data_IF_036614609802
#
_entry.id   IF_036614609802
#
_cell.length_a   1.000
_cell.length_b   1.000
_cell.length_c   1.000
_cell.angle_alpha   90.00
_cell.angle_beta   90.00
_cell.angle_gamma   90.00
#
_symmetry.space_group_name_H-M   'P 1'
#
loop_
_entity.id
_entity.type
_entity.pdbx_description
1 polymer ?
#
# COMPACT_ATOMS: atom_id res chain seq x y z
N UNK A 1 -36.64 -28.32 -66.98
CA UNK A 1 -36.10 -26.78 -66.77
C UNK A 1 -35.77 -26.74 -64.97
N UNK A 2 -34.98 -26.24 -64.33
CA UNK A 2 -34.62 -25.49 -63.37
C UNK A 2 -35.06 -26.17 -62.04
N UNK A 3 -34.53 -26.50 -60.68
CA UNK A 3 -33.22 -25.87 -60.03
C UNK A 3 -32.71 -25.82 -59.21
N UNK A 4 -31.71 -26.24 -58.47
CA UNK A 4 -31.81 -26.64 -57.08
C UNK A 4 -32.00 -25.51 -55.97
N UNK A 5 -31.71 -25.70 -54.73
CA UNK A 5 -31.93 -25.20 -53.18
C UNK A 5 -32.25 -25.83 -52.50
N UNK A 6 -30.93 -26.45 -51.66
CA UNK A 6 -31.25 -26.99 -50.20
C UNK A 6 -31.03 -26.02 -48.88
N UNK A 7 -31.79 -26.26 -47.96
CA UNK A 7 -31.93 -26.00 -46.81
C UNK A 7 -31.72 -27.08 -45.59
N UNK A 8 -30.70 -26.96 -44.88
CA UNK A 8 -29.98 -28.15 -43.76
C UNK A 8 -30.98 -27.13 -42.72
N UNK A 9 -31.18 -28.69 -41.46
CA UNK A 9 -32.00 -28.17 -40.30
C UNK A 9 -31.07 -27.99 -39.03
N UNK A 10 -31.62 -27.19 -38.28
CA UNK A 10 -31.28 -26.58 -36.79
C UNK A 10 -30.60 -27.38 -36.06
N UNK A 11 -29.53 -27.43 -35.71
CA UNK A 11 -28.75 -27.98 -34.95
C UNK A 11 -28.11 -27.17 -33.33
N UNK A 12 -29.16 -27.40 -32.33
CA UNK A 12 -28.64 -27.32 -30.96
C UNK A 12 -27.53 -27.66 -30.06
N UNK A 13 -26.83 -27.16 -30.15
CA UNK A 13 -25.68 -27.54 -29.18
C UNK A 13 -25.66 -27.45 -27.92
N UNK A 14 -26.04 -28.14 -26.97
CA UNK A 14 -25.81 -28.04 -25.11
C UNK A 14 -24.56 -28.15 -25.11
N UNK A 15 -24.06 -26.98 -24.01
CA UNK A 15 -22.19 -27.58 -23.98
C UNK A 15 -22.57 -27.68 -22.79
N UNK A 16 -21.94 -28.89 -21.86
CA UNK A 16 -21.87 -29.19 -20.13
C UNK A 16 -20.75 -28.73 -20.18
N UNK A 17 -19.87 -28.45 -19.27
CA UNK A 17 -19.29 -28.15 -18.19
C UNK A 17 -17.55 -27.87 -18.53
N UNK A 18 -17.02 -26.88 -17.68
CA UNK A 18 -15.47 -26.65 -17.92
C UNK A 18 -15.02 -25.38 -17.69
N UNK A 19 -15.12 -25.17 -16.54
CA UNK A 19 -14.25 -23.34 -16.26
C UNK A 19 -13.50 -23.83 -15.44
N UNK A 20 -12.12 -23.68 -16.37
CA UNK A 20 -10.87 -23.53 -15.50
C UNK A 20 -10.78 -21.85 -15.10
N UNK A 21 -9.88 -21.39 -13.97
CA UNK A 21 -10.06 -20.56 -13.21
C UNK A 21 -9.17 -18.95 -14.05
N UNK A 22 -8.89 -19.09 -15.39
CA UNK A 22 -8.12 -18.05 -15.82
C UNK A 22 -8.95 -17.52 -16.75
N UNK A 23 -10.75 -17.80 -17.22
CA UNK A 23 -11.40 -16.91 -17.75
C UNK A 23 -11.86 -15.69 -17.61
N UNK A 24 -11.66 -15.15 -15.81
CA UNK A 24 -12.53 -14.49 -14.97
C UNK A 24 -10.98 -13.21 -15.05
N UNK A 25 -9.67 -13.44 -15.34
CA UNK A 25 -8.92 -11.95 -15.77
C UNK A 25 -9.29 -11.74 -17.10
N UNK A 26 -9.16 -12.14 -18.25
CA UNK A 26 -9.29 -12.16 -19.68
C UNK A 26 -10.35 -11.52 -19.81
N UNK A 27 -12.02 -11.44 -18.55
CA UNK A 27 -12.60 -10.69 -18.95
C UNK A 27 -13.23 -9.61 -18.45
N UNK A 28 -12.16 -9.20 -17.46
CA UNK A 28 -12.23 -7.82 -16.39
C UNK A 28 -11.54 -7.01 -17.50
N UNK A 29 -10.21 -7.42 -18.09
CA UNK A 29 -9.29 -6.40 -19.12
C UNK A 29 -10.17 -6.24 -20.60
N UNK A 30 -10.90 -7.22 -20.87
CA UNK A 30 -11.77 -6.66 -22.11
C UNK A 30 -12.73 -6.08 -21.81
N UNK A 31 -13.28 -5.98 -20.67
CA UNK A 31 -14.45 -4.78 -19.71
C UNK A 31 -13.89 -3.70 -20.07
N UNK A 32 -12.45 -3.37 -19.31
CA UNK A 32 -11.84 -2.22 -19.22
C UNK A 32 -11.73 -1.53 -21.31
N UNK A 33 -11.45 -2.42 -21.62
CA UNK A 33 -10.77 -2.25 -23.35
C UNK A 33 -12.08 -2.06 -23.99
N UNK A 34 -12.97 -2.33 -23.77
CA UNK A 34 -15.05 -2.18 -24.10
C UNK A 34 -14.94 -0.60 -24.00
N UNK A 35 -14.33 -0.21 -23.06
CA UNK A 35 -14.84 0.97 -22.72
C UNK A 35 -13.94 2.39 -22.93
N UNK A 36 -12.52 2.46 -22.97
CA UNK A 36 -11.73 2.87 -23.96
C UNK A 36 -12.01 2.66 -25.39
N UNK A 37 -12.46 1.58 -25.69
CA UNK A 37 -13.04 1.28 -27.14
C UNK A 37 -14.02 2.26 -27.66
N UNK A 38 -14.85 1.79 -27.12
CA UNK A 38 -16.22 2.83 -27.10
C UNK A 38 -16.17 4.06 -26.79
N UNK A 39 -15.40 5.10 -25.71
CA UNK A 39 -14.90 6.31 -26.07
C UNK A 39 -14.48 6.58 -27.23
N UNK A 40 -13.02 5.84 -28.25
CA UNK A 40 -12.35 6.39 -29.00
C UNK A 40 -13.62 6.22 -29.89
N UNK A 41 -14.49 4.88 -30.50
CA UNK A 41 -15.82 4.96 -31.31
C UNK A 41 -16.55 5.95 -31.42
N UNK A 42 -17.19 6.66 -30.12
CA UNK A 42 -17.87 7.52 -30.53
C UNK A 42 -17.25 8.33 -30.14
N UNK A 43 -15.87 9.02 -30.16
CA UNK A 43 -15.26 10.44 -30.79
C UNK A 43 -14.74 10.31 -32.62
N UNK A 44 -14.63 9.13 -32.77
CA UNK A 44 -14.34 9.21 -34.23
C UNK A 44 -15.45 9.13 -34.92
N UNK A 45 -17.25 8.55 -34.01
CA UNK A 45 -18.53 9.06 -35.10
C UNK A 45 -18.69 10.89 -34.74
N UNK A 46 -18.03 11.14 -33.49
CA UNK A 46 -18.48 12.57 -33.80
C UNK A 46 -17.63 13.52 -34.40
N UNK A 47 -16.43 12.61 -34.70
CA UNK A 47 -15.69 13.51 -36.10
C UNK A 47 -16.19 13.10 -37.31
N UNK A 48 -16.60 11.92 -37.79
CA UNK A 48 -17.06 11.28 -38.80
C UNK A 48 -18.53 12.26 -38.95
N UNK A 49 -19.38 12.29 -37.86
CA UNK A 49 -20.59 13.08 -38.48
C UNK A 49 -20.14 14.78 -38.56
N UNK A 50 -19.35 15.51 -38.22
CA UNK A 50 -18.50 16.65 -38.61
C UNK A 50 -18.10 17.04 -39.88
N UNK A 51 -17.68 15.54 -40.59
CA UNK A 51 -17.33 15.84 -41.67
C UNK A 51 -18.12 15.54 -42.89
N UNK A 52 -19.26 15.58 -42.57
CA UNK A 52 -20.47 14.93 -43.25
C UNK A 52 -21.24 16.40 -43.84
N UNK A 53 -21.43 17.20 -43.13
CA UNK A 53 -21.70 18.51 -43.29
C UNK A 53 -20.92 20.00 -43.31
N UNK A 54 -20.24 20.50 -44.48
CA UNK A 54 -19.07 20.98 -45.08
C UNK A 54 -19.93 22.65 -44.66
N UNK A 55 -20.50 22.69 -43.79
CA UNK A 55 -21.40 24.03 -43.65
C UNK A 55 -21.06 24.75 -42.40
N UNK A 56 -19.75 24.55 -42.10
CA UNK A 56 -19.71 25.22 -40.81
C UNK A 56 -17.76 25.49 -40.82
N UNK A 57 -17.27 26.28 -41.39
CA UNK A 57 -16.24 27.06 -41.83
C UNK A 57 -15.38 27.67 -40.43
N UNK A 58 -15.65 27.05 -39.04
CA UNK A 58 -15.77 27.67 -37.64
C UNK A 58 -15.48 26.72 -36.39
N UNK A 59 -15.43 25.48 -36.92
CA UNK A 59 -15.49 24.53 -35.67
C UNK A 59 -13.67 23.91 -36.34
N UNK A 60 -13.58 23.57 -37.21
CA UNK A 60 -12.42 22.92 -37.29
C UNK A 60 -11.11 23.75 -36.89
N UNK A 61 -11.28 24.96 -36.76
CA UNK A 61 -10.04 26.17 -36.22
C UNK A 61 -10.52 25.73 -34.98
N UNK A 62 -11.19 25.63 -34.28
CA UNK A 62 -11.78 26.18 -32.38
C UNK A 62 -10.80 25.07 -31.73
N UNK A 63 -10.90 23.70 -32.28
CA UNK A 63 -10.44 22.44 -32.26
C UNK A 63 -9.06 22.05 -32.23
N UNK A 64 -8.10 22.39 -33.02
CA UNK A 64 -6.37 22.53 -33.54
C UNK A 64 -6.20 23.46 -32.35
N UNK A 65 -6.69 24.68 -31.84
CA UNK A 65 -6.40 25.65 -31.08
C UNK A 65 -6.15 24.85 -29.56
N UNK A 66 -7.45 23.96 -29.19
CA UNK A 66 -7.28 23.73 -27.89
C UNK A 66 -6.46 22.59 -28.06
N UNK A 67 -5.65 21.86 -28.62
CA UNK A 67 -4.28 20.62 -28.81
C UNK A 67 -2.87 21.27 -28.77
N UNK A 68 -2.74 22.69 -29.19
CA UNK A 68 -1.52 23.39 -29.13
C UNK A 68 -0.96 23.71 -27.92
N UNK A 69 -1.94 23.83 -27.12
CA UNK A 69 -1.66 24.30 -25.66
C UNK A 69 -1.30 23.22 -24.11
N UNK A 70 -1.33 21.92 -24.79
CA UNK A 70 -1.25 20.99 -24.00
C UNK A 70 0.27 20.07 -24.08
N UNK A 71 1.16 21.15 -24.03
CA UNK A 71 2.41 20.53 -23.61
C UNK A 71 2.48 21.32 -22.45
N UNK A 72 1.83 21.40 -21.11
CA UNK A 72 2.43 21.26 -20.10
C UNK A 72 2.96 20.30 -19.99
N UNK A 73 4.70 20.37 -19.71
CA UNK A 73 5.21 19.37 -19.26
C UNK A 73 5.50 18.77 -17.67
N UNK A 74 5.04 17.73 -18.03
CA UNK A 74 4.93 16.82 -16.74
C UNK A 74 5.58 17.19 -15.95
N UNK A 75 5.51 17.40 -14.20
CA UNK A 75 6.12 17.78 -13.44
C UNK A 75 7.17 16.61 -13.12
N UNK A 76 8.75 17.08 -13.49
CA UNK A 76 9.63 16.39 -13.35
C UNK A 76 10.05 15.83 -11.96
N UNK A 77 9.80 14.67 -11.27
CA UNK A 77 10.00 14.42 -9.97
C UNK A 77 11.13 14.48 -9.44
N UNK A 78 12.14 14.58 -10.01
CA UNK A 78 13.58 15.32 -9.95
C UNK A 78 13.84 16.51 -9.93
N UNK A 79 14.74 17.29 -9.17
CA UNK A 79 15.13 18.41 -8.98
C UNK A 79 16.89 18.80 -8.95
N UNK A 80 17.44 17.73 -8.75
CA UNK A 80 18.89 17.55 -8.41
C UNK A 80 19.45 18.50 -7.35
N UNK A 81 18.60 19.07 -6.63
CA UNK A 81 18.35 19.83 -5.55
C UNK A 81 19.20 19.63 -4.23
N UNK A 82 18.85 18.02 -4.50
CA UNK A 82 19.40 16.67 -3.40
C UNK A 82 20.87 16.65 -3.29
N UNK A 83 21.59 16.56 -4.77
CA UNK A 83 22.88 16.17 -5.12
C UNK A 83 23.86 15.91 -3.98
N UNK A 84 24.02 17.46 -3.38
CA UNK A 84 25.17 17.73 -2.19
C UNK A 84 24.62 17.05 -0.90
N UNK A 85 23.86 15.86 -0.63
CA UNK A 85 23.75 15.31 0.52
C UNK A 85 22.62 16.38 1.07
N UNK A 86 22.05 17.24 0.84
CA UNK A 86 20.94 18.26 1.57
C UNK A 86 19.65 18.15 1.12
N UNK A 87 18.94 18.25 2.01
CA UNK A 87 17.28 18.55 1.69
C UNK A 87 16.34 18.95 2.94
N UNK A 88 15.36 19.71 2.22
CA UNK A 88 14.39 20.58 2.79
C UNK A 88 13.21 19.80 3.97
N UNK A 89 13.28 20.03 4.82
CA UNK A 89 12.02 19.74 6.33
C UNK A 89 10.86 20.67 5.34
N UNK A 90 9.92 20.06 6.52
CA UNK A 90 8.40 20.82 5.79
C UNK A 90 8.43 22.13 5.94
N UNK A 91 8.80 22.82 7.24
CA UNK A 91 9.62 24.32 7.35
C UNK A 91 10.01 24.96 6.18
N UNK A 92 10.68 24.25 5.43
CA UNK A 92 11.64 25.12 4.65
C UNK A 92 13.40 25.07 4.85
N UNK A 93 13.74 25.02 6.12
CA UNK A 93 14.90 24.36 6.89
C UNK A 93 16.04 23.19 6.10
N UNK A 94 16.88 23.60 5.54
CA UNK A 94 18.06 22.78 4.95
C UNK A 94 18.43 21.60 5.97
N UNK A 95 18.58 20.63 5.93
CA UNK A 95 19.41 20.18 6.82
C UNK A 95 20.19 18.80 6.18
N UNK A 96 21.81 18.40 6.69
CA UNK A 96 21.79 17.00 5.65
C UNK A 96 21.03 15.53 5.71
N UNK A 97 21.41 14.96 4.71
CA UNK A 97 20.34 13.42 4.26
C UNK A 97 20.65 12.96 5.57
N UNK A 98 21.71 12.90 6.56
CA UNK A 98 21.96 11.94 7.59
C UNK A 98 21.43 12.46 9.20
N UNK A 99 20.61 13.20 8.79
CA UNK A 99 20.36 14.49 10.23
C UNK A 99 19.03 12.95 10.56
N UNK A 100 18.91 12.97 11.48
CA UNK A 100 18.08 12.17 12.38
C UNK A 100 16.72 12.02 11.84
N UNK A 101 16.24 13.29 11.24
CA UNK A 101 14.89 13.29 11.12
C UNK A 101 14.43 12.95 9.94
N UNK A 102 15.64 12.89 8.89
CA UNK A 102 15.19 12.01 7.69
C UNK A 102 15.40 10.26 7.64
N UNK A 103 16.61 9.94 8.85
CA UNK A 103 16.70 8.50 9.65
C UNK A 103 15.17 8.31 9.73
N UNK A 104 14.50 9.19 10.39
CA UNK A 104 12.92 9.07 10.70
C UNK A 104 12.25 8.50 9.73
N UNK A 105 12.34 9.60 8.89
CA UNK A 105 11.25 9.80 7.62
C UNK A 105 11.23 8.77 6.46
N UNK A 106 12.66 7.58 6.51
CA UNK A 106 12.91 6.96 5.86
C UNK A 106 12.39 5.63 6.38
N UNK A 107 12.63 5.51 7.51
CA UNK A 107 12.23 4.05 8.20
C UNK A 107 10.55 3.94 8.11
N UNK A 108 10.24 5.21 8.48
CA UNK A 108 8.35 5.04 8.41
C UNK A 108 8.24 5.07 7.04
N UNK A 109 8.78 5.26 5.91
CA UNK A 109 8.61 5.51 4.52
C UNK A 109 8.98 3.38 3.73
N UNK A 110 10.12 2.93 4.59
CA UNK A 110 10.17 1.43 4.41
C UNK A 110 9.33 0.86 4.82
N UNK A 111 9.06 1.34 6.36
CA UNK A 111 7.68 0.15 6.93
C UNK A 111 6.20 0.56 6.16
N UNK A 112 5.97 1.79 5.72
CA UNK A 112 4.78 1.84 4.92
C UNK A 112 4.62 0.86 3.62
N UNK A 113 6.11 1.04 2.90
CA UNK A 113 6.25 0.05 1.99
C UNK A 113 5.87 -1.80 1.88
N UNK A 114 6.57 -1.67 3.44
CA UNK A 114 6.49 -3.31 3.91
C UNK A 114 4.66 -3.33 4.25
N UNK A 115 3.54 -2.59 4.66
CA UNK A 115 2.70 -2.57 4.73
C UNK A 115 1.46 -2.55 3.03
N UNK A 116 1.99 -2.06 2.24
CA UNK A 116 2.05 -1.97 0.86
C UNK A 116 2.79 -3.69 0.52
N UNK A 117 3.30 -3.85 0.46
CA UNK A 117 3.64 -5.38 -0.11
C UNK A 117 2.41 -6.72 0.86
N UNK A 118 2.49 -6.56 2.06
CA UNK A 118 1.60 -7.38 2.89
C UNK A 118 0.09 -6.94 2.20
N UNK A 119 -0.63 -5.44 2.32
CA UNK A 119 -1.75 -5.05 1.55
C UNK A 119 -2.13 -6.17 -0.09
N UNK A 120 -0.92 -6.84 -0.71
CA UNK A 120 -1.21 -7.27 -1.93
C UNK A 120 -1.05 -8.57 -2.03
N UNK A 121 -0.23 -9.08 -0.90
CA UNK A 121 -0.30 -10.95 -0.03
C UNK A 121 -1.36 -11.04 0.31
N UNK A 122 -2.48 -10.20 1.00
CA UNK A 122 -3.70 -10.61 1.74
C UNK A 122 -5.02 -10.29 0.45
N UNK A 123 -5.03 -9.71 -0.65
CA UNK A 123 -5.47 -9.47 -1.11
C UNK A 123 -5.99 -10.96 -1.84
N UNK A 124 -5.03 -11.58 -2.06
CA UNK A 124 -5.05 -12.76 -2.83
C UNK A 124 -5.69 -13.87 -2.30
N UNK A 125 -5.13 -13.78 -0.28
CA UNK A 125 -5.70 -14.71 0.50
C UNK A 125 -6.95 -14.27 1.15
N UNK A 126 -7.59 -13.04 0.94
CA UNK A 126 -8.39 -12.70 1.39
C UNK A 126 -8.84 -12.20 3.05
N UNK A 127 -7.88 -12.02 3.53
CA UNK A 127 -7.78 -11.01 4.74
C UNK A 127 -8.70 -10.11 4.91
N UNK A 128 -9.22 -10.28 6.37
CA UNK A 128 -10.47 -8.81 6.36
C UNK A 128 -9.13 -7.94 7.05
N UNK A 129 -8.63 -7.70 7.17
CA UNK A 129 -7.96 -6.73 7.91
C UNK A 129 -7.34 -5.60 7.18
N UNK A 130 -7.30 -5.61 5.48
CA UNK A 130 -6.64 -4.33 4.56
C UNK A 130 -7.33 -2.90 4.68
N UNK A 131 -8.12 -2.54 5.24
CA UNK A 131 -8.66 -1.38 5.90
C UNK A 131 -7.56 -1.00 6.67
N UNK A 132 -7.45 -1.40 7.70
CA UNK A 132 -6.86 -1.46 9.02
C UNK A 132 -5.48 -0.83 8.69
N UNK A 133 -4.43 -1.72 7.69
CA UNK A 133 -3.35 -1.61 7.02
C UNK A 133 -3.58 0.01 6.05
N UNK A 134 -4.30 0.01 5.97
CA UNK A 134 -4.17 1.26 4.85
C UNK A 134 -4.35 2.58 5.64
N UNK A 135 -5.48 2.79 6.84
CA UNK A 135 -5.47 3.55 7.98
C UNK A 135 -3.94 3.46 8.61
N UNK A 136 -3.30 2.71 8.80
CA UNK A 136 -2.01 2.94 9.56
C UNK A 136 -0.94 3.92 8.03
N UNK A 137 -1.06 3.01 7.04
CA UNK A 137 -0.18 3.92 5.89
C UNK A 137 -0.39 5.40 6.27
N UNK A 138 -1.72 5.58 5.94
CA UNK A 138 -2.17 7.10 6.22
C UNK A 138 -0.97 7.81 7.54
N UNK A 139 -1.65 6.80 8.87
CA UNK A 139 -1.36 7.62 9.68
C UNK A 139 0.24 7.70 9.94
N UNK A 140 1.26 6.81 9.60
CA UNK A 140 2.45 7.03 9.08
C UNK A 140 2.93 8.00 8.07
N UNK A 141 2.21 8.47 7.42
CA UNK A 141 2.37 9.69 6.81
C UNK A 141 2.10 11.07 7.46
N UNK A 142 1.29 10.87 8.46
CA UNK A 142 1.14 12.33 9.22
C UNK A 142 1.79 12.49 10.19
N UNK A 143 2.65 10.82 10.88
CA UNK A 143 4.00 10.96 11.82
C UNK A 143 5.05 11.56 10.95
N UNK A 144 5.29 11.08 9.77
CA UNK A 144 6.19 11.29 9.27
C UNK A 144 5.96 13.23 9.01
N UNK A 145 4.97 13.26 8.70
CA UNK A 145 5.06 14.99 8.06
C UNK A 145 5.15 15.47 9.85
N UNK A 146 4.72 15.37 10.75
CA UNK A 146 5.10 15.99 12.08
C UNK A 146 6.73 15.93 12.29
N UNK A 147 7.05 14.77 11.97
CA UNK A 147 8.56 14.51 12.39
C UNK A 147 9.28 15.38 11.53
N UNK A 148 8.59 16.06 10.35
CA UNK A 148 9.71 16.28 9.14
C UNK A 148 9.33 17.94 9.66
N UNK A 149 8.68 18.52 10.63
CA UNK A 149 8.15 19.53 11.12
C UNK A 149 8.75 19.68 12.68
N UNK A 150 10.38 19.73 12.87
CA UNK A 150 10.56 20.34 14.37
C UNK A 150 10.02 21.32 14.97
N UNK A 151 9.90 21.38 16.30
CA UNK A 151 9.09 22.27 16.65
C UNK A 151 9.87 23.63 17.16
N UNK A 152 11.58 23.55 17.01
CA UNK A 152 12.66 24.52 17.48
C UNK A 152 12.18 25.76 15.99
N UNK A 153 12.01 24.88 15.16
CA UNK A 153 11.80 25.86 13.39
C UNK A 153 10.31 25.90 12.83
N UNK A 154 9.32 25.48 13.59
CA UNK A 154 8.45 25.61 13.27
C UNK A 154 7.21 26.63 13.49
N UNK A 155 6.62 27.31 12.50
CA UNK A 155 6.01 28.34 12.75
C UNK A 155 4.72 27.61 13.24
N UNK A 156 3.26 28.70 14.00
CA UNK A 156 2.24 27.85 14.53
C UNK A 156 1.10 27.37 13.04
N UNK A 157 1.14 28.23 11.90
CA UNK A 157 0.80 27.85 10.06
C UNK A 157 1.54 26.11 10.37
N UNK A 158 2.39 25.98 10.28
CA UNK A 158 3.04 24.48 10.37
C UNK A 158 2.53 23.50 11.53
N UNK A 159 2.60 23.87 12.38
CA UNK A 159 1.88 22.77 13.09
C UNK A 159 0.94 22.33 13.44
N UNK A 160 -0.22 23.39 12.93
CA UNK A 160 -1.46 23.11 12.66
C UNK A 160 -1.83 22.42 11.55
N UNK A 161 -0.40 22.06 10.86
CA UNK A 161 -1.16 21.35 9.30
C UNK A 161 -0.09 19.83 9.94
N UNK A 162 0.34 19.94 10.42
CA UNK A 162 1.38 18.29 11.30
C UNK A 162 0.67 18.01 12.26
N UNK A 163 -0.65 18.50 12.58
CA UNK A 163 -0.53 17.65 14.28
C UNK A 163 -0.48 16.22 13.88
N UNK A 164 -0.13 15.16 15.04
CA UNK A 164 0.17 13.87 14.76
C UNK A 164 -1.47 13.58 15.68
N UNK A 165 -1.70 12.22 14.94
CA UNK A 165 -2.99 11.52 15.22
C UNK A 165 -3.09 11.21 16.25
N UNK A 166 -3.63 11.68 17.29
CA UNK A 166 -4.05 11.54 18.42
C UNK A 166 -4.77 10.53 19.05
N UNK A 167 -4.87 9.79 19.94
CA UNK A 167 -5.88 8.47 20.11
C UNK A 167 -5.83 7.46 19.11
N UNK A 168 -5.06 7.42 18.12
CA UNK A 168 -4.48 6.14 17.03
C UNK A 168 -4.13 5.18 17.68
N UNK A 169 -3.01 5.41 19.03
CA UNK A 169 -2.70 4.90 19.77
C UNK A 169 -3.38 3.71 20.53
N UNK A 170 -4.50 4.12 20.72
CA UNK A 170 -5.60 3.54 21.91
C UNK A 170 -6.59 2.64 20.77
N UNK A 171 -7.18 3.19 19.29
CA UNK A 171 -7.20 2.28 18.42
C UNK A 171 -6.45 1.29 17.78
N UNK A 172 -4.94 1.09 18.25
CA UNK A 172 -4.18 0.10 17.63
C UNK A 172 -4.35 -0.68 18.76
N UNK A 173 -4.32 -0.26 20.18
CA UNK A 173 -4.81 -1.11 21.42
C UNK A 173 -6.12 -2.25 21.04
N UNK A 174 -7.34 -1.55 20.78
CA UNK A 174 -8.31 -1.86 21.00
C UNK A 174 -8.80 -3.05 19.74
N UNK A 175 -7.65 -2.99 18.65
CA UNK A 175 -7.51 -3.96 17.38
C UNK A 175 -6.85 -5.00 18.27
N UNK A 176 -5.87 -4.85 18.83
CA UNK A 176 -5.04 -5.89 19.63
C UNK A 176 -5.49 -6.75 20.27
N UNK A 177 -6.61 -6.52 21.05
CA UNK A 177 -7.85 -6.94 22.25
C UNK A 177 -8.81 -7.67 21.38
N UNK A 178 -8.86 -7.24 20.30
CA UNK A 178 -10.07 -8.29 19.24
C UNK A 178 -9.50 -9.26 19.09
N UNK A 179 -7.67 -9.40 18.40
CA UNK A 179 -6.99 -10.17 17.10
C UNK A 179 -7.08 -11.23 18.48
N UNK A 180 -6.66 -10.71 19.75
CA UNK A 180 -5.99 -11.45 20.99
C UNK A 180 -6.97 -12.45 21.23
N UNK A 181 -8.09 -11.90 21.44
CA UNK A 181 -9.34 -12.97 21.87
C UNK A 181 -9.64 -14.00 20.78
N UNK A 182 -9.68 -13.94 19.71
CA UNK A 182 -9.51 -15.24 18.75
C UNK A 182 -8.31 -15.99 18.77
N UNK A 183 -6.94 -15.96 19.07
CA UNK A 183 -5.99 -16.58 19.42
C UNK A 183 -5.57 -17.18 20.38
N UNK A 184 -5.34 -18.77 19.82
CA UNK A 184 -4.66 -19.25 21.19
C UNK A 184 -3.74 -18.63 22.13
N UNK A 185 -3.81 -19.06 23.37
CA UNK A 185 -2.82 -18.18 24.56
C UNK A 185 -1.62 -18.31 24.17
N UNK A 186 -0.46 -17.35 24.10
CA UNK A 186 0.81 -17.13 23.96
C UNK A 186 1.32 -17.66 25.08
N UNK A 187 1.97 -19.19 25.69
CA UNK A 187 3.13 -19.51 27.05
C UNK A 187 3.87 -19.34 26.81
N UNK A 188 4.65 -19.54 25.24
CA UNK A 188 5.94 -19.35 24.99
C UNK A 188 6.37 -18.51 23.91
N UNK A 189 7.76 -17.90 23.66
CA UNK A 189 8.17 -17.55 22.96
C UNK A 189 7.97 -18.25 21.59
N UNK A 190 7.41 -17.42 20.46
CA UNK A 190 7.51 -17.54 19.42
C UNK A 190 8.46 -17.12 18.20
N UNK A 191 9.11 -18.08 17.03
CA UNK A 191 10.15 -17.44 16.07
C UNK A 191 9.04 -17.09 15.22
N UNK A 192 9.57 -15.73 14.43
CA UNK A 192 9.03 -15.29 13.43
C UNK A 192 8.60 -16.07 12.46
N UNK A 193 7.49 -16.43 12.06
CA UNK A 193 7.17 -17.62 11.06
C UNK A 193 5.80 -17.48 10.56
N UNK A 194 4.79 -18.79 9.98
CA UNK A 194 3.91 -18.90 9.96
C UNK A 194 3.06 -19.02 8.97
N UNK A 195 3.55 -18.95 7.79
CA UNK A 195 3.35 -18.70 6.36
C UNK A 195 3.92 -17.44 5.88
N UNK A 196 4.20 -17.35 4.49
CA UNK A 196 4.15 -16.00 3.46
C UNK A 196 3.77 -14.65 4.52
N UNK A 197 2.65 -14.69 4.86
CA UNK A 197 2.08 -13.48 4.87
C UNK A 197 2.50 -13.08 6.43
N UNK A 198 2.29 -13.93 6.99
CA UNK A 198 2.62 -14.15 9.28
C UNK A 198 4.29 -13.75 8.66
N UNK A 199 5.01 -14.43 8.03
CA UNK A 199 6.55 -13.81 7.67
C UNK A 199 6.65 -12.74 7.68
N UNK A 200 5.87 -11.86 6.87
CA UNK A 200 6.38 -10.32 6.24
C UNK A 200 5.51 -9.96 7.22
N UNK A 201 4.82 -9.76 7.61
CA UNK A 201 4.05 -8.81 8.64
C UNK A 201 5.26 -8.78 10.07
N UNK A 202 6.12 -9.88 10.38
CA UNK A 202 7.01 -9.97 11.34
C UNK A 202 8.31 -9.41 10.64
N UNK A 203 8.62 -8.81 9.65
CA UNK A 203 9.94 -8.05 8.64
C UNK A 203 8.81 -6.90 9.24
N UNK A 204 7.85 -6.08 8.61
CA UNK A 204 7.30 -5.02 9.09
C UNK A 204 7.54 -4.60 10.64
N UNK A 205 6.65 -5.53 11.20
CA UNK A 205 7.13 -5.34 13.02
C UNK A 205 8.72 -4.80 13.25
N UNK A 206 9.76 -5.66 12.76
CA UNK A 206 11.20 -5.14 13.05
C UNK A 206 11.23 -3.85 12.66
N UNK A 207 11.20 -3.64 11.20
CA UNK A 207 11.51 -2.59 10.77
C UNK A 207 10.59 -1.43 11.63
N UNK A 208 9.28 -1.64 11.72
CA UNK A 208 8.66 -0.42 12.46
C UNK A 208 9.33 -0.41 14.19
N UNK A 209 10.14 -1.20 14.84
CA UNK A 209 11.11 -0.83 15.77
C UNK A 209 12.71 -0.62 15.18
N UNK A 210 12.54 -0.65 14.14
CA UNK A 210 13.63 0.19 14.00
C UNK A 210 13.27 1.77 13.46
N UNK A 211 12.22 2.00 12.94
CA UNK A 211 11.45 3.33 13.09
C UNK A 211 11.29 3.98 14.56
N UNK A 212 11.11 3.37 15.74
CA UNK A 212 11.00 3.60 16.65
C UNK A 212 11.84 4.05 17.31
N UNK A 213 13.10 2.91 17.35
CA UNK A 213 14.65 3.12 17.70
C UNK A 213 15.02 4.91 16.92
N UNK A 214 14.59 5.30 15.86
CA UNK A 214 15.28 6.32 15.13
C UNK A 214 14.34 7.73 15.55
N UNK A 215 13.22 7.02 16.50
CA UNK A 215 12.21 8.20 16.99
C UNK A 215 13.16 9.18 17.90
N UNK A 216 13.68 8.11 19.07
CA UNK A 216 14.00 8.61 20.34
C UNK A 216 15.16 9.54 20.66
N UNK A 217 15.90 9.81 20.24
CA UNK A 217 16.84 10.99 19.92
C UNK A 217 15.92 11.94 19.35
N UNK A 218 15.11 11.93 18.73
CA UNK A 218 14.62 13.57 18.64
C UNK A 218 13.47 14.13 19.60
N UNK A 219 13.10 12.57 20.24
CA UNK A 219 11.87 13.17 21.33
C UNK A 219 12.64 13.58 22.46
N UNK A 220 13.58 13.25 22.55
CA UNK A 220 15.11 13.34 23.98
C UNK A 220 15.65 14.93 23.61
N UNK A 221 15.43 15.16 22.77
CA UNK A 221 15.56 16.74 22.05
C UNK A 221 14.54 17.85 22.02
N UNK A 222 13.60 16.98 22.18
CA UNK A 222 12.44 17.85 22.11
C UNK A 222 11.95 18.87 20.78
N UNK A 223 12.38 17.74 19.79
CA UNK A 223 12.05 18.20 18.45
C UNK A 223 10.92 17.68 17.76
N UNK A 224 10.31 16.78 18.48
CA UNK A 224 9.29 16.11 18.25
C UNK A 224 8.58 15.69 19.29
N UNK A 225 6.86 15.12 19.18
CA UNK A 225 6.40 15.05 20.42
C UNK A 225 6.16 13.46 20.80
N UNK A 226 6.36 13.02 22.36
CA UNK A 226 6.38 11.44 22.81
C UNK A 226 5.49 10.95 21.80
N UNK A 227 4.05 11.30 21.41
CA UNK A 227 3.34 10.31 20.87
C UNK A 227 3.29 9.54 19.92
N UNK A 228 4.25 10.25 18.92
CA UNK A 228 4.96 9.55 17.62
C UNK A 228 5.58 8.05 18.67
N UNK A 229 6.65 8.45 19.36
CA UNK A 229 7.14 7.30 19.50
C UNK A 229 6.15 6.35 20.54
N UNK A 230 4.81 6.55 21.11
CA UNK A 230 3.65 5.70 21.57
C UNK A 230 3.29 4.36 20.16
N UNK A 231 2.84 5.54 19.39
CA UNK A 231 2.22 5.56 18.18
C UNK A 231 2.93 3.87 17.69
N UNK A 232 4.23 4.22 17.51
CA UNK A 232 5.05 3.03 16.93
C UNK A 232 5.21 2.00 17.70
N UNK A 233 5.96 2.41 18.93
CA UNK A 233 5.60 1.36 19.97
C UNK A 233 4.41 0.26 20.05
N UNK A 234 3.38 1.15 19.90
CA UNK A 234 1.95 0.45 19.97
C UNK A 234 1.88 -0.34 18.64
N UNK A 235 2.67 0.27 17.52
CA UNK A 235 2.37 0.02 16.34
C UNK A 235 2.83 -1.74 15.98
N UNK A 236 4.08 -1.94 16.75
CA UNK A 236 5.18 -3.06 16.89
C UNK A 236 4.26 -4.21 17.64
N UNK A 237 3.29 -4.25 18.34
CA UNK A 237 2.50 -5.19 19.41
C UNK A 237 1.78 -5.25 18.44
N UNK A 238 1.02 -4.24 17.50
CA UNK A 238 0.03 -4.72 16.51
C UNK A 238 0.51 -5.36 15.54
N UNK A 239 1.66 -5.23 14.94
CA UNK A 239 2.33 -6.28 13.94
C UNK A 239 2.27 -7.40 14.48
N UNK A 240 2.67 -7.59 15.97
CA UNK A 240 3.07 -8.77 15.99
C UNK A 240 1.65 -9.83 16.40
N UNK A 241 0.76 -8.94 16.52
CA UNK A 241 -0.56 -9.71 16.89
C UNK A 241 -1.83 -9.99 15.50
N UNK A 242 -1.19 -9.06 15.00
CA UNK A 242 -1.64 -9.58 13.51
C UNK A 242 -0.92 -10.36 12.85
N UNK A 243 0.30 -10.57 12.89
CA UNK A 243 1.19 -11.43 12.05
C UNK A 243 0.54 -12.97 12.33
N UNK A 244 0.65 -13.55 14.37
CA UNK A 244 -0.05 -14.42 14.40
C UNK A 244 -1.43 -14.89 13.62
N UNK A 245 -2.29 -13.68 13.89
CA UNK A 245 -3.66 -13.48 13.39
C UNK A 245 -3.52 -14.27 11.90
N UNK A 246 -3.09 -13.64 11.09
CA UNK A 246 -2.45 -14.07 9.87
C UNK A 246 -2.08 -15.62 10.00
N UNK A 247 -1.26 -16.13 10.53
CA UNK A 247 -1.07 -17.51 10.61
C UNK A 247 -2.28 -18.48 10.86
N UNK A 248 -2.57 -18.20 11.86
CA UNK A 248 -3.98 -18.91 12.34
C UNK A 248 -5.27 -18.80 11.01
N UNK A 249 -5.01 -17.68 10.77
CA UNK A 249 -6.52 -17.49 9.42
C UNK A 249 -5.88 -18.18 8.02
N UNK A 250 -4.47 -18.82 7.91
CA UNK A 250 -3.71 -19.42 6.73
C UNK A 250 -3.84 -21.38 7.54
N UNK A 251 -4.31 -20.96 8.71
CA UNK A 251 -4.24 -22.36 9.25
C UNK A 251 -3.34 -22.65 9.58
N UNK A 252 -1.81 -22.11 9.53
CA UNK A 252 -0.36 -22.30 9.87
C UNK A 252 -0.22 -22.31 11.36
N UNK A 253 0.61 -23.01 12.09
CA UNK A 253 1.13 -22.93 13.53
C UNK A 253 2.48 -21.80 13.94
N UNK A 254 2.38 -21.53 14.77
CA UNK A 254 3.27 -20.30 15.20
C UNK A 254 4.29 -21.65 16.23
N UNK A 255 5.61 -21.10 15.54
CA UNK A 255 6.53 -22.44 15.84
C UNK A 255 7.19 -21.87 17.23
N UNK A 256 7.21 -22.56 18.05
CA UNK A 256 7.70 -22.46 19.42
C UNK A 256 9.49 -22.26 19.64
N UNK A 257 9.51 -21.18 19.88
CA UNK A 257 11.02 -21.34 20.32
C UNK A 257 12.11 -22.12 21.24
N UNK A 258 12.49 -22.96 20.61
CA UNK A 258 13.52 -23.87 21.66
C UNK A 258 14.72 -23.46 21.97
N UNK A 259 15.29 -22.95 23.06
CA UNK A 259 16.23 -22.86 23.47
C UNK A 259 17.67 -24.21 22.82
N UNK A 260 18.92 -23.30 22.38
CA UNK A 260 20.27 -24.17 21.65
C UNK A 260 20.51 -24.76 22.34
N UNK A 261 20.85 -24.89 23.51
CA UNK A 261 21.48 -25.50 24.56
C UNK A 261 20.47 -27.18 24.37
N UNK A 262 19.26 -27.70 24.18
CA UNK A 262 18.45 -28.26 23.74
C UNK A 262 18.81 -29.56 22.57
N UNK A 263 19.84 -28.60 21.69
CA UNK A 263 20.00 -28.90 19.88
C UNK A 263 21.38 -30.25 20.04
N UNK A 264 22.33 -30.55 21.27
CA UNK A 264 23.25 -30.85 21.59
C UNK A 264 23.30 -32.04 22.25
N UNK A 265 22.15 -32.35 22.93
CA UNK A 265 21.53 -33.79 23.65
C UNK A 265 20.94 -34.69 23.04
N UNK A 266 20.60 -34.39 21.72
CA UNK A 266 20.26 -35.75 20.84
C UNK A 266 21.38 -36.24 19.52
N UNK A 267 22.88 -36.57 20.39
CA UNK A 267 23.73 -36.68 19.66
C UNK A 267 24.71 -38.09 20.58
N UNK A 268 23.75 -38.21 21.63
CA UNK A 268 25.01 -39.19 22.77
C UNK A 268 23.87 -40.99 23.12
N UNK A 269 23.17 -41.05 22.23
CA UNK A 269 22.30 -42.08 22.18
C UNK A 269 22.09 -43.25 21.48
N UNK A 270 23.16 -43.57 20.99
CA UNK A 270 23.80 -44.41 19.51
C UNK A 270 24.81 -45.23 20.44
#
# INVERSE_FOLDING_TARGET
GEGYGVAVPRVTCRVVAGITHESLLVRRSLQCFRVNLHLKMTYLRILLESLRHPSHTGVTELSLRCFSNVSKDLPKIYTRTGDKGVTSLFTGERRPKSDDVFHVLGHTDELSSYLGLIKSLIRTAKHPYGDQLEKIQCVLQDLSSHVATPDQTARDSHRARTEPPRGFTDQLEAWIDDYSKQLPPLTNFILPGGGQISSTIHIARTVCRRAERSVVPLVRAGSTDQEVLKCLNRLSDYLFTLARYAAFLDNESDTVYQRSQYFTDQKSSG
#
